data_IF_495277097828
#
_entry.id   IF_495277097828
#
_cell.length_a   1.000
_cell.length_b   1.000
_cell.length_c   1.000
_cell.angle_alpha   90.00
_cell.angle_beta   90.00
_cell.angle_gamma   90.00
#
_symmetry.space_group_name_H-M   'P 1'
#
loop_
_entity.id
_entity.type
_entity.pdbx_description
1 polymer ?
#
# COMPACT_ATOMS: atom_id res chain seq x y z
N UNK A 1 19.62 -3.04 -0.05
CA UNK A 1 18.56 -3.44 0.49
C UNK A 1 16.63 -2.67 -0.36
N UNK A 2 16.14 -3.37 -0.73
CA UNK A 2 14.74 -2.32 -1.33
C UNK A 2 13.94 -1.62 -0.05
N UNK A 3 13.83 -0.26 -0.69
CA UNK A 3 12.99 0.61 0.18
C UNK A 3 11.58 -0.07 0.04
N UNK A 4 10.88 -0.16 0.78
CA UNK A 4 9.14 -0.20 0.65
C UNK A 4 8.55 0.74 1.63
N UNK A 5 7.70 1.50 1.46
CA UNK A 5 7.13 2.67 1.74
C UNK A 5 5.30 2.31 1.74
N UNK A 6 4.23 1.70 2.75
CA UNK A 6 3.17 1.99 2.73
C UNK A 6 2.50 3.06 3.36
N UNK A 7 2.40 3.93 1.99
CA UNK A 7 1.12 4.90 2.68
C UNK A 7 -0.15 4.86 2.54
N UNK A 8 -0.33 5.27 3.62
CA UNK A 8 -2.20 4.79 4.07
C UNK A 8 -2.78 6.33 4.37
N UNK A 9 -3.82 6.05 3.75
CA UNK A 9 -5.01 7.61 4.09
C UNK A 9 -5.93 7.19 5.38
N UNK A 10 -5.65 8.05 6.38
CA UNK A 10 -6.16 8.01 7.48
C UNK A 10 -6.27 7.45 8.50
N UNK A 11 -6.78 7.44 10.05
CA UNK A 11 -5.53 6.32 11.08
C UNK A 11 -6.31 5.14 11.28
N UNK A 12 -5.93 3.95 11.23
CA UNK A 12 -6.28 2.66 11.80
C UNK A 12 -7.39 2.80 12.90
N UNK A 13 -8.60 2.79 12.82
CA UNK A 13 -9.68 2.51 13.69
C UNK A 13 -9.85 1.17 14.77
N UNK A 14 -9.33 0.32 14.46
CA UNK A 14 -9.67 -1.04 14.60
C UNK A 14 -8.25 -2.05 15.33
N UNK A 15 -8.44 -1.84 16.58
CA UNK A 15 -7.28 -2.12 17.01
C UNK A 15 -6.56 -3.75 16.95
N UNK A 16 -7.63 -4.38 16.68
CA UNK A 16 -7.24 -5.66 15.75
C UNK A 16 -6.25 -5.26 14.44
N UNK A 17 -6.39 -4.55 13.83
CA UNK A 17 -5.58 -4.35 12.67
C UNK A 17 -5.01 -3.62 13.07
N UNK A 18 -4.69 -2.78 13.75
CA UNK A 18 -2.75 -1.80 14.51
C UNK A 18 -2.41 -3.46 14.97
N UNK A 19 -2.72 -3.96 15.57
CA UNK A 19 -1.75 -5.24 16.28
C UNK A 19 -1.45 -6.50 14.76
N UNK A 20 -2.41 -6.37 14.53
CA UNK A 20 -1.70 -7.55 13.01
C UNK A 20 -1.04 -6.66 12.23
N UNK A 21 -0.74 -5.97 11.83
CA UNK A 21 -0.19 -4.65 11.01
C UNK A 21 1.22 -4.76 11.99
N UNK A 22 1.20 -4.34 12.82
CA UNK A 22 2.59 -4.54 13.42
C UNK A 22 3.14 -5.58 13.64
N UNK A 23 2.66 -6.61 13.80
CA UNK A 23 3.20 -7.69 13.65
C UNK A 23 3.67 -8.61 12.25
N UNK A 24 3.07 -7.89 10.77
CA UNK A 24 3.58 -8.26 9.82
C UNK A 24 4.74 -7.33 9.64
N UNK A 25 4.53 -5.72 9.65
CA UNK A 25 6.00 -4.55 9.80
C UNK A 25 6.74 -5.03 10.51
N UNK A 26 6.81 -6.13 11.43
CA UNK A 26 7.90 -6.20 11.89
C UNK A 26 8.71 -6.93 11.65
N UNK A 27 7.70 -8.26 11.04
CA UNK A 27 8.74 -9.20 10.02
C UNK A 27 9.35 -8.78 8.72
N UNK A 28 8.69 -7.70 7.83
CA UNK A 28 9.13 -7.38 6.89
C UNK A 28 10.18 -6.57 6.95
N UNK A 29 10.49 -5.92 8.36
CA UNK A 29 11.94 -5.43 8.46
C UNK A 29 13.37 -5.91 8.52
N UNK A 30 13.22 -7.39 7.78
CA UNK A 30 14.15 -8.63 7.62
C UNK A 30 14.26 -8.46 6.31
N UNK A 31 13.32 -8.37 5.72
CA UNK A 31 13.42 -7.92 4.10
C UNK A 31 13.70 -7.12 3.16
N UNK A 32 13.35 -6.37 3.82
CA UNK A 32 13.62 -4.32 2.86
C UNK A 32 13.19 -3.74 4.24
N UNK A 33 13.69 -2.78 3.98
CA UNK A 33 13.30 -1.19 4.27
C UNK A 33 11.65 -0.75 4.63
N UNK A 34 11.29 -1.35 5.57
CA UNK A 34 9.81 -1.04 5.36
C UNK A 34 9.84 -0.13 6.00
N UNK A 35 8.95 0.97 5.56
CA UNK A 35 8.23 2.12 6.33
C UNK A 35 6.90 2.11 6.52
N UNK A 36 5.92 2.64 7.12
CA UNK A 36 4.28 2.84 7.32
C UNK A 36 4.72 4.09 7.30
N UNK A 37 3.61 4.61 6.42
CA UNK A 37 3.52 6.47 6.39
C UNK A 37 1.79 6.78 6.72
N UNK A 38 1.48 7.64 7.71
CA UNK A 38 0.64 8.12 7.95
C UNK A 38 0.08 9.24 7.04
N UNK A 39 -1.26 9.40 6.16
CA UNK A 39 -1.32 10.55 5.86
C UNK A 39 -2.99 10.82 6.22
N UNK A 40 -2.75 12.06 7.24
CA UNK A 40 -4.44 12.44 8.04
C UNK A 40 -4.32 13.77 8.02
N UNK A 41 -5.57 13.86 7.67
CA UNK A 41 -6.24 15.35 7.05
C UNK A 41 -6.23 16.44 8.60
N UNK A 42 -5.45 17.69 8.46
CA UNK A 42 -5.98 18.61 9.69
C UNK A 42 -7.43 18.79 9.33
N UNK A 43 -7.77 19.17 10.66
CA UNK A 43 -9.09 19.58 10.75
C UNK A 43 -9.46 20.52 10.07
N UNK A 44 -8.51 21.86 9.50
CA UNK A 44 -9.38 22.92 8.90
C UNK A 44 -9.08 22.50 7.08
N UNK A 45 -8.55 21.34 7.00
CA UNK A 45 -8.98 20.47 5.55
C UNK A 45 -10.15 19.88 5.40
N UNK A 46 -10.85 19.45 6.33
CA UNK A 46 -11.52 18.55 6.89
C UNK A 46 -13.02 19.02 5.66
N UNK A 47 -13.82 18.34 5.00
CA UNK A 47 -14.82 18.75 4.65
C UNK A 47 -16.09 17.87 4.30
N UNK A 48 -17.52 18.28 4.18
CA UNK A 48 -18.71 17.82 3.98
C UNK A 48 -18.56 16.99 2.41
N UNK A 49 -17.71 17.56 1.45
CA UNK A 49 -17.47 17.06 -0.04
C UNK A 49 -16.83 16.19 -0.37
N UNK A 50 -16.98 15.14 -0.82
CA UNK A 50 -16.58 14.11 -0.79
C UNK A 50 -15.16 14.06 -2.02
N UNK A 51 -15.25 15.19 -3.04
CA UNK A 51 -14.34 15.40 -4.11
C UNK A 51 -13.38 16.46 -3.39
N UNK A 52 -14.13 17.29 -2.44
CA UNK A 52 -12.82 18.21 -1.56
C UNK A 52 -11.78 17.06 -0.81
N UNK A 53 -12.97 16.73 -0.65
CA UNK A 53 -12.17 15.55 0.55
C UNK A 53 -10.78 14.95 -0.33
N UNK A 54 -11.02 14.15 -1.52
CA UNK A 54 -10.26 13.24 -2.42
C UNK A 54 -9.21 14.30 -2.38
N UNK A 55 -9.72 15.67 -3.26
CA UNK A 55 -8.05 16.69 -3.48
C UNK A 55 -7.83 16.91 -2.44
N UNK A 56 -7.93 17.19 -0.97
CA UNK A 56 -6.88 17.43 0.36
C UNK A 56 -5.97 16.10 -0.02
N UNK A 57 -6.57 15.12 0.06
CA UNK A 57 -6.17 13.91 0.44
C UNK A 57 -4.98 13.52 -0.64
N UNK A 58 -5.23 14.05 -1.83
CA UNK A 58 -4.14 13.76 -2.78
C UNK A 58 -3.16 14.80 -2.97
N UNK A 59 -3.27 16.59 -2.02
CA UNK A 59 -2.39 17.42 -2.21
C UNK A 59 -1.07 16.59 -1.34
N UNK A 60 -1.45 16.24 -0.12
CA UNK A 60 -0.74 15.78 1.22
C UNK A 60 -0.17 14.42 0.69
N UNK A 61 -0.71 13.66 -0.15
CA UNK A 61 0.29 12.36 -0.53
C UNK A 61 1.20 12.84 -1.91
N UNK A 62 0.72 13.46 -2.47
CA UNK A 62 1.66 13.59 -3.57
C UNK A 62 2.78 14.69 -3.19
N UNK A 63 2.72 15.49 -2.04
CA UNK A 63 3.47 16.22 -1.09
C UNK A 63 4.80 15.17 -0.57
N UNK A 64 4.41 13.75 -0.52
CA UNK A 64 5.31 12.81 -0.07
C UNK A 64 6.12 12.45 -0.83
N UNK A 65 5.41 12.30 -2.06
CA UNK A 65 5.79 11.13 -3.06
C UNK A 65 7.50 12.38 -3.74
N UNK A 66 8.23 11.27 -4.00
CA UNK A 66 9.41 12.24 -4.75
C UNK A 66 9.16 11.37 -5.81
N UNK A 67 10.04 12.24 -7.45
CA UNK A 67 9.93 11.92 -8.84
C UNK A 67 10.36 10.28 -9.39
N UNK A 68 11.30 9.96 -8.26
CA UNK A 68 11.89 8.78 -8.51
C UNK A 68 11.39 7.45 -7.78
N UNK A 69 10.15 8.15 -7.13
CA UNK A 69 9.14 6.69 -6.73
C UNK A 69 8.41 5.77 -7.76
N UNK A 70 8.90 4.79 -7.12
CA UNK A 70 7.73 4.02 -8.25
C UNK A 70 6.75 3.62 -7.12
N UNK A 71 5.32 3.84 -7.78
CA UNK A 71 4.07 4.38 -7.11
C UNK A 71 2.93 3.31 -7.67
N UNK A 72 2.38 2.48 -6.51
CA UNK A 72 1.51 1.37 -6.96
C UNK A 72 0.17 1.77 -6.00
N UNK A 73 -0.51 1.58 -6.44
CA UNK A 73 -2.29 2.07 -5.94
C UNK A 73 -2.51 0.66 -5.66
N UNK A 74 -3.44 0.51 -4.26
CA UNK A 74 -4.24 -0.81 -4.31
C UNK A 74 -5.50 0.03 -4.37
N UNK A 75 -6.42 -0.91 -5.35
CA UNK A 75 -7.22 -0.01 -6.20
C UNK A 75 -8.09 -1.59 -6.49
N UNK A 76 -9.26 -1.17 -6.63
CA UNK A 76 -10.08 -2.71 -6.88
C UNK A 76 -10.26 -2.87 -8.23
N UNK A 77 -9.94 -1.72 -9.15
CA UNK A 77 -10.12 -1.62 -11.10
C UNK A 77 -8.68 -1.89 -11.09
N UNK A 78 -7.75 -2.47 -10.34
CA UNK A 78 -5.74 -3.11 -10.81
C UNK A 78 -5.96 -4.11 -10.92
N UNK A 79 -5.06 -4.57 -11.29
CA UNK A 79 -4.70 -5.92 -11.91
C UNK A 79 -4.51 -6.66 -10.87
N UNK A 80 -5.21 -8.09 -11.08
CA UNK A 80 -5.48 -9.04 -9.45
C UNK A 80 -3.91 -9.50 -9.85
N UNK A 81 -3.77 -10.50 -8.51
CA UNK A 81 -2.97 -11.49 -8.72
C UNK A 81 -2.97 -12.92 -7.99
N UNK A 82 -2.49 -13.82 -8.46
CA UNK A 82 -1.90 -14.66 -7.17
C UNK A 82 -1.28 -14.55 -6.51
N UNK A 83 -0.99 -14.78 -5.39
CA UNK A 83 0.32 -14.56 -4.47
C UNK A 83 2.00 -15.00 -4.92
N UNK A 84 2.03 -16.27 -5.92
CA UNK A 84 2.92 -16.38 -6.35
C UNK A 84 3.61 -15.18 -7.32
N UNK A 85 2.47 -15.01 -8.29
CA UNK A 85 2.64 -14.24 -9.47
C UNK A 85 3.11 -12.49 -9.12
N UNK A 86 2.45 -12.34 -7.83
CA UNK A 86 3.15 -10.86 -6.72
C UNK A 86 4.11 -11.06 -6.72
N UNK A 87 4.47 -11.80 -5.80
CA UNK A 87 5.55 -12.18 -5.59
C UNK A 87 7.05 -12.13 -6.80
N UNK A 88 6.76 -12.72 -7.93
CA UNK A 88 7.49 -12.52 -9.25
C UNK A 88 7.70 -11.20 -9.72
N UNK A 89 6.17 -9.76 -9.76
CA UNK A 89 6.00 -8.67 -9.83
C UNK A 89 7.13 -8.27 -8.87
N UNK A 90 7.20 -8.71 -7.33
CA UNK A 90 7.71 -7.64 -6.77
C UNK A 90 8.92 -7.61 -6.97
N UNK A 91 9.68 -8.97 -7.48
CA UNK A 91 11.22 -9.07 -7.19
C UNK A 91 11.89 -8.88 -8.52
N UNK A 92 10.75 -8.62 -9.37
CA UNK A 92 10.95 -7.81 -11.03
C UNK A 92 11.50 -6.08 -10.44
N UNK A 93 10.32 -5.79 -10.03
CA UNK A 93 10.40 -4.45 -9.87
C UNK A 93 11.25 -4.01 -8.87
N UNK A 94 11.91 -4.70 -7.81
CA UNK A 94 13.20 -4.72 -6.77
C UNK A 94 14.16 -4.48 -7.54
N UNK A 95 14.27 -5.28 -8.42
CA UNK A 95 15.73 -4.89 -9.59
C UNK A 95 16.07 -4.04 -10.63
N UNK A 96 14.50 -3.30 -10.70
CA UNK A 96 14.34 -2.12 -11.35
C UNK A 96 14.60 -0.48 -10.90
N UNK A 97 13.72 -0.61 -9.60
CA UNK A 97 13.60 0.68 -8.39
C UNK A 97 14.04 0.26 -6.99
N UNK A 98 14.46 1.04 -6.57
CA UNK A 98 15.47 1.17 -5.23
C UNK A 98 14.30 1.33 -4.30
N UNK A 99 12.95 2.14 -4.37
CA UNK A 99 12.41 3.00 -3.77
C UNK A 99 11.09 2.33 -4.20
N UNK A 100 9.80 1.37 -3.67
CA UNK A 100 8.44 0.94 -4.20
C UNK A 100 7.77 1.40 -2.98
N UNK A 101 6.19 2.80 -3.38
CA UNK A 101 5.25 3.13 -3.09
C UNK A 101 4.06 2.15 -3.26
N UNK A 102 3.68 1.95 -2.19
CA UNK A 102 2.14 1.16 -1.98
C UNK A 102 1.20 1.69 -1.52
N UNK A 103 0.29 2.26 -1.83
CA UNK A 103 -0.74 3.36 -1.17
C UNK A 103 -2.21 2.99 -1.81
N UNK A 104 -2.76 3.22 0.07
CA UNK A 104 -3.73 2.35 0.16
C UNK A 104 -4.29 4.26 0.50
N UNK A 105 -6.12 4.02 0.11
CA UNK A 105 -6.66 5.29 -0.16
C UNK A 105 -7.07 5.43 1.19
N UNK A 106 -7.97 6.35 1.23
CA UNK A 106 -9.09 6.40 2.16
C UNK A 106 -10.67 6.14 1.74
N UNK A 107 -11.51 6.37 2.34
CA UNK A 107 -13.26 5.38 2.30
C UNK A 107 -14.12 6.04 0.62
N UNK A 108 -13.32 6.99 0.06
CA UNK A 108 -13.69 7.66 -1.00
C UNK A 108 -12.69 7.07 -2.17
N UNK A 109 -11.63 6.55 -1.79
CA UNK A 109 -10.81 6.18 -3.15
C UNK A 109 -9.59 7.50 -3.85
N UNK A 110 -8.79 7.25 -4.61
CA UNK A 110 -8.12 8.09 -5.11
C UNK A 110 -8.82 9.32 -5.76
N UNK A 111 -8.50 10.57 -5.95
CA UNK A 111 -8.74 11.44 -6.87
C UNK A 111 -7.80 11.09 -8.38
N UNK A 112 -8.08 11.90 -9.51
CA UNK A 112 -7.29 11.47 -11.09
C UNK A 112 -6.25 12.07 -10.52
N UNK A 113 -5.35 13.36 -9.97
CA UNK A 113 -4.26 13.32 -10.08
C UNK A 113 -3.51 12.66 -9.64
N UNK A 114 -3.95 11.55 -8.74
CA UNK A 114 -3.06 10.40 -7.78
C UNK A 114 -2.96 9.29 -8.67
N UNK A 115 -4.33 8.83 -9.63
CA UNK A 115 -4.12 7.91 -10.84
C UNK A 115 -3.29 8.17 -11.72
N UNK A 116 -2.98 9.93 -12.06
CA UNK A 116 -1.68 10.03 -13.13
C UNK A 116 -0.40 10.23 -12.78
N UNK A 117 -0.32 10.00 -11.09
CA UNK A 117 1.17 9.90 -10.68
C UNK A 117 1.67 8.91 -10.95
N UNK A 118 0.39 7.95 -10.35
CA UNK A 118 0.96 6.27 -9.72
C UNK A 118 1.57 5.56 -11.33
N UNK A 119 2.49 5.08 -11.14
CA UNK A 119 2.88 3.71 -12.08
C UNK A 119 1.95 2.77 -12.41
N UNK A 120 1.18 2.14 -11.43
CA UNK A 120 0.61 1.23 -11.62
C UNK A 120 -0.62 0.77 -10.40
N UNK A 121 -1.60 0.01 -10.51
CA UNK A 121 -2.75 -0.21 -9.90
C UNK A 121 -3.00 -1.75 -9.81
N UNK A 122 -2.98 -2.23 -8.52
CA UNK A 122 -2.98 -4.01 -8.60
C UNK A 122 -4.09 -3.79 -7.80
N UNK A 123 -4.99 -5.21 -7.56
CA UNK A 123 -6.07 -5.49 -7.00
C UNK A 123 -5.56 -6.52 -5.85
N UNK A 124 -6.03 -6.70 -4.81
CA UNK A 124 -5.62 -7.80 -4.12
C UNK A 124 -6.94 -8.94 -3.60
N UNK A 125 -7.89 -8.29 -4.18
CA UNK A 125 -9.28 -9.19 -4.28
C UNK A 125 -10.34 -8.46 -5.57
N UNK A 126 -10.92 -9.94 -6.25
CA UNK A 126 -12.20 -8.88 -6.62
C UNK A 126 -13.06 -8.42 -5.57
N UNK A 127 -13.18 -9.54 -4.30
CA UNK A 127 -14.03 -8.73 -3.41
C UNK A 127 -13.39 -7.70 -2.71
N UNK A 128 -14.28 -6.66 -2.12
CA UNK A 128 -13.77 -5.55 -1.93
C UNK A 128 -13.74 -5.75 -0.11
N UNK A 129 -12.55 -5.13 0.03
CA UNK A 129 -12.18 -4.94 1.47
C UNK A 129 -12.37 -3.44 2.16
N UNK A 130 -13.03 -2.92 3.09
CA UNK A 130 -12.80 -2.19 3.92
C UNK A 130 -11.08 -1.46 3.94
N UNK A 131 -11.05 0.19 3.69
CA UNK A 131 -9.69 0.67 3.50
C UNK A 131 -9.52 0.58 5.00
N UNK A 132 -9.75 0.47 5.78
CA UNK A 132 -9.22 -0.65 7.10
C UNK A 132 -8.60 -1.71 7.27
N UNK A 133 -9.55 -2.47 7.15
CA UNK A 133 -9.17 -4.15 7.16
C UNK A 133 -7.87 -4.87 5.78
N UNK A 134 -7.88 -3.66 4.91
CA UNK A 134 -7.00 -4.20 3.97
C UNK A 134 -5.30 -3.99 4.60
N UNK A 135 -5.29 -3.10 4.89
CA UNK A 135 -3.67 -3.05 5.65
C UNK A 135 -3.30 -3.40 6.04
N UNK A 136 -4.25 -4.92 7.10
CA UNK A 136 -3.24 -5.99 7.21
C UNK A 136 -3.52 -7.23 6.36
N UNK A 137 -4.22 -7.09 5.70
CA UNK A 137 -4.45 -8.07 4.87
C UNK A 137 -3.19 -7.77 3.84
N UNK A 138 -2.55 -6.67 2.92
CA UNK A 138 -1.60 -5.90 2.37
C UNK A 138 -0.58 -6.26 3.07
N UNK A 139 -0.12 -5.78 4.08
CA UNK A 139 1.17 -6.13 5.00
C UNK A 139 1.07 -7.96 5.12
N UNK A 140 0.43 -8.66 5.46
CA UNK A 140 0.48 -10.09 5.64
C UNK A 140 1.16 -10.69 3.82
N UNK A 141 0.31 -10.12 2.66
CA UNK A 141 0.48 -10.52 1.57
C UNK A 141 1.90 -9.90 0.90
N UNK A 142 2.73 -8.88 0.93
CA UNK A 142 3.62 -8.30 1.11
C UNK A 142 4.62 -8.93 1.68
N UNK A 143 4.79 -9.44 3.02
CA UNK A 143 5.12 -10.37 3.69
C UNK A 143 5.72 -12.22 3.28
N UNK A 144 4.55 -12.43 2.45
CA UNK A 144 3.95 -13.74 1.67
C UNK A 144 4.69 -13.35 0.79
N UNK A 145 4.93 -12.63 -0.12
CA UNK A 145 6.08 -12.35 -0.89
C UNK A 145 6.81 -12.49 -0.85
N UNK A 146 7.69 -11.84 -0.20
CA UNK A 146 9.29 -11.70 0.16
C UNK A 146 9.59 -13.37 0.74
N UNK A 147 8.83 -14.07 1.41
CA UNK A 147 9.23 -15.45 1.87
C UNK A 147 9.61 -16.15 0.72
N UNK A 148 7.84 -16.40 -0.46
CA UNK A 148 8.56 -17.00 -1.76
C UNK A 148 9.35 -16.94 -2.71
N UNK A 149 10.09 -15.24 -2.68
CA UNK A 149 11.42 -15.09 -3.61
C UNK A 149 12.40 -15.56 -2.93
N UNK A 150 12.47 -15.76 -1.10
CA UNK A 150 13.61 -16.45 -0.67
C UNK A 150 13.39 -17.89 -0.82
N UNK A 151 12.58 -18.30 -1.41
CA UNK A 151 12.08 -19.77 -0.96
C UNK A 151 11.79 -19.77 0.38
N UNK A 152 11.34 -19.68 1.00
CA UNK A 152 11.00 -20.29 2.62
C UNK A 152 9.71 -20.59 2.87
N UNK A 153 9.43 -21.53 4.06
CA UNK A 153 8.54 -22.43 3.70
C UNK A 153 7.11 -21.73 4.57
N UNK A 154 7.10 -20.54 4.11
CA UNK A 154 5.48 -19.61 4.81
C UNK A 154 4.35 -19.97 3.78
N UNK A 155 4.39 -19.58 2.21
CA UNK A 155 3.53 -20.14 1.88
C UNK A 155 3.26 -21.51 0.92
N UNK A 156 2.16 -22.13 1.05
CA UNK A 156 2.00 -23.75 0.39
C UNK A 156 1.25 -23.48 -0.92
N UNK A 157 1.69 -24.01 -1.62
CA UNK A 157 0.54 -24.69 -3.25
C UNK A 157 0.82 -25.93 -3.01
#
# INVERSE_FOLDING_TARGET
MLKVTLIQIGKTHFKFVDTGFDEFASRLKHYCKFESLLIELPSRLKSNQIEQIKKNEADLLLAKIKPNDYIILLDENGKTFGSVAFAKYLEKLSVQHSHICFVIGGAYGFSQDVYDRANAKISLSEMTFSHQLIRLIFAEQLYRAFTIIRNEPYHHE
#
